data_IF_644300264074
#
_entry.id   IF_644300264074
#
_cell.length_a   1.000
_cell.length_b   1.000
_cell.length_c   1.000
_cell.angle_alpha   90.00
_cell.angle_beta   90.00
_cell.angle_gamma   90.00
#
_symmetry.space_group_name_H-M   'P 1'
#
loop_
_entity.id
_entity.type
_entity.pdbx_description
1 polymer ?
#
# COMPACT_ATOMS: atom_id res chain seq x y z
N UNK A 1 18.67 13.79 -7.91
CA UNK A 1 19.20 13.59 -6.46
C UNK A 1 17.88 12.67 -6.14
N UNK A 2 18.14 11.68 -5.63
CA UNK A 2 17.14 10.63 -4.98
C UNK A 2 17.84 10.33 -3.74
N UNK A 3 18.13 10.76 -2.16
CA UNK A 3 18.09 10.31 -1.18
C UNK A 3 17.22 9.97 -0.36
N UNK A 4 16.67 8.54 -0.21
CA UNK A 4 15.87 7.61 1.00
C UNK A 4 16.77 7.36 1.68
N UNK A 5 17.47 7.08 2.89
CA UNK A 5 17.65 6.43 4.05
C UNK A 5 16.91 7.19 4.88
N UNK A 6 16.40 5.92 6.10
CA UNK A 6 16.25 4.43 6.41
C UNK A 6 15.50 4.14 7.11
N UNK A 7 14.72 3.09 7.73
CA UNK A 7 14.52 2.74 8.78
C UNK A 7 14.66 1.57 9.55
N UNK A 8 14.86 0.56 8.42
CA UNK A 8 15.52 -0.55 8.95
C UNK A 8 15.69 -1.96 7.81
N UNK A 9 17.33 -2.23 8.07
CA UNK A 9 17.59 -3.39 7.48
C UNK A 9 18.63 -2.30 5.96
N UNK A 10 20.50 -2.98 6.51
CA UNK A 10 21.32 -2.61 5.79
C UNK A 10 21.47 -3.78 4.05
N UNK A 11 20.48 -4.20 3.72
CA UNK A 11 19.89 -4.38 2.32
C UNK A 11 18.23 -4.94 1.93
N UNK A 12 17.64 -3.57 2.04
CA UNK A 12 16.57 -3.26 1.33
C UNK A 12 16.08 -3.67 -0.48
N UNK A 13 17.59 -3.78 -1.29
CA UNK A 13 17.33 -3.61 -2.50
C UNK A 13 16.72 -5.39 -3.07
N UNK A 14 16.65 -6.28 -1.60
CA UNK A 14 15.36 -7.34 -2.39
C UNK A 14 14.45 -7.40 -1.46
N UNK A 15 14.17 -6.26 -0.98
CA UNK A 15 12.25 -6.18 -0.14
C UNK A 15 11.70 -6.66 -1.54
N UNK A 16 10.46 -6.88 -1.30
CA UNK A 16 9.48 -7.38 -1.47
C UNK A 16 8.70 -5.63 -1.93
N UNK A 17 8.48 -5.28 -1.21
CA UNK A 17 7.77 -3.41 -2.02
C UNK A 17 8.93 -2.89 -2.54
N UNK A 18 10.25 -3.11 -2.91
CA UNK A 18 11.29 -2.74 -3.63
C UNK A 18 11.32 -3.05 -5.06
N UNK A 19 10.97 -4.55 -4.87
CA UNK A 19 10.94 -5.71 -6.10
C UNK A 19 9.40 -5.30 -7.44
N UNK A 20 8.28 -4.99 -6.22
CA UNK A 20 7.14 -5.17 -6.93
C UNK A 20 6.48 -3.94 -6.57
N UNK A 21 6.28 -2.76 -8.26
CA UNK A 21 5.35 -1.65 -7.66
C UNK A 21 4.25 -1.90 -8.19
N UNK A 22 3.27 -1.79 -7.43
CA UNK A 22 1.78 -2.14 -6.90
C UNK A 22 1.13 -1.44 -7.53
N UNK A 23 1.38 -0.01 -7.40
CA UNK A 23 1.19 1.06 -7.97
C UNK A 23 1.05 1.30 -9.86
N UNK A 24 2.31 0.85 -9.90
CA UNK A 24 2.62 0.69 -11.87
C UNK A 24 3.53 -0.43 -11.76
N UNK A 25 2.29 -1.43 -11.79
CA UNK A 25 3.11 -3.20 -12.32
C UNK A 25 4.16 -3.33 -13.37
N UNK A 26 3.66 -2.72 -14.24
CA UNK A 26 4.78 -2.36 -15.53
C UNK A 26 6.26 -2.06 -15.07
N UNK A 27 6.07 -0.73 -14.05
CA UNK A 27 7.81 -0.30 -13.68
C UNK A 27 8.01 -1.11 -12.76
N UNK A 28 8.10 -2.53 -12.18
CA UNK A 28 8.90 -3.27 -11.04
C UNK A 28 9.20 -3.95 -11.57
N UNK A 29 10.74 -4.03 -10.57
CA UNK A 29 12.24 -4.23 -10.40
C UNK A 29 12.08 -5.55 -11.26
N UNK A 30 11.36 -6.80 -10.88
CA UNK A 30 11.06 -8.24 -11.32
C UNK A 30 11.32 -8.22 -12.63
N UNK A 31 10.31 -7.06 -13.25
CA UNK A 31 10.32 -7.11 -14.94
C UNK A 31 11.52 -6.10 -15.54
N UNK A 32 11.67 -5.16 -15.12
CA UNK A 32 12.45 -3.87 -15.54
C UNK A 32 14.45 -4.61 -15.52
N UNK A 33 14.61 -5.03 -14.39
CA UNK A 33 16.11 -5.88 -14.00
C UNK A 33 16.20 -7.08 -15.11
N UNK A 34 15.45 -7.64 -15.57
CA UNK A 34 15.28 -8.99 -16.26
C UNK A 34 15.09 -8.58 -18.11
N UNK A 35 14.22 -7.67 -18.05
CA UNK A 35 13.94 -6.90 -19.95
C UNK A 35 15.77 -6.07 -20.67
N UNK A 36 15.48 -6.41 -21.51
CA UNK A 36 16.57 -5.69 -22.28
C UNK A 36 16.38 -3.91 -22.03
N UNK A 37 17.34 -3.35 -22.28
CA UNK A 37 17.52 -1.87 -22.36
C UNK A 37 17.10 -1.62 -23.50
N UNK A 38 17.16 -2.25 -24.59
CA UNK A 38 16.12 -1.40 -26.04
C UNK A 38 15.41 -1.71 -26.01
N UNK A 39 14.42 -2.34 -24.99
CA UNK A 39 12.95 -2.64 -24.28
C UNK A 39 12.68 -1.82 -23.59
N UNK A 40 13.14 -0.65 -22.51
CA UNK A 40 12.91 0.22 -21.68
C UNK A 40 13.52 -0.26 -20.22
N UNK A 41 13.96 -1.72 -20.73
CA UNK A 41 14.41 -2.38 -19.13
C UNK A 41 15.91 -1.86 -18.40
N UNK A 42 15.91 -2.11 -17.50
CA UNK A 42 17.91 -2.28 -16.63
C UNK A 42 18.48 -2.96 -17.53
N UNK A 43 18.48 -4.14 -17.65
CA UNK A 43 19.62 -4.94 -18.27
C UNK A 43 20.30 -5.21 -17.16
N UNK A 44 19.82 -5.42 -16.23
CA UNK A 44 21.30 -6.04 -14.84
C UNK A 44 20.87 -7.66 -14.83
N UNK A 45 19.98 -8.37 -15.04
CA UNK A 45 19.76 -9.51 -15.39
C UNK A 45 20.21 -10.40 -16.63
N UNK A 46 21.48 -11.28 -16.76
CA UNK A 46 21.56 -11.90 -17.85
C UNK A 46 21.15 -12.98 -17.90
N UNK A 47 21.65 -14.09 -18.96
CA UNK A 47 21.08 -15.60 -19.45
C UNK A 47 23.04 -15.75 -19.28
N UNK A 48 23.48 -16.81 -18.96
CA UNK A 48 24.60 -17.62 -18.78
C UNK A 48 25.38 -16.95 -20.51
N UNK A 49 24.79 -17.02 -21.66
CA UNK A 49 25.37 -16.19 -22.30
C UNK A 49 25.93 -14.47 -22.34
N UNK A 50 24.89 -13.72 -21.30
CA UNK A 50 25.35 -12.33 -21.69
C UNK A 50 24.16 -12.02 -21.80
N UNK A 51 23.19 -12.23 -22.74
CA UNK A 51 22.09 -12.20 -23.07
C UNK A 51 20.76 -11.37 -22.05
N UNK A 52 19.96 -10.55 -22.03
CA UNK A 52 18.92 -9.87 -21.70
C UNK A 52 18.10 -11.21 -21.44
N UNK A 53 17.59 -11.29 -20.42
CA UNK A 53 16.60 -12.27 -20.07
C UNK A 53 15.23 -12.09 -20.67
N UNK A 54 14.64 -11.15 -20.52
CA UNK A 54 13.63 -10.39 -21.98
C UNK A 54 14.03 -9.38 -23.02
N UNK A 55 13.97 -9.99 -23.90
CA UNK A 55 14.11 -9.12 -25.43
C UNK A 55 13.04 -7.99 -25.22
N UNK A 56 11.68 -8.41 -24.94
CA UNK A 56 10.44 -7.27 -25.20
C UNK A 56 9.98 -7.53 -24.26
N UNK A 57 8.63 -6.33 -23.77
CA UNK A 57 7.34 -6.91 -22.72
C UNK A 57 6.53 -7.66 -23.51
N UNK A 58 6.92 -8.58 -24.30
CA UNK A 58 6.02 -9.22 -25.56
C UNK A 58 6.27 -10.70 -25.13
N UNK A 59 7.28 -10.97 -24.28
CA UNK A 59 7.86 -12.42 -23.64
C UNK A 59 6.62 -13.11 -22.69
N UNK A 60 6.61 -13.70 -23.30
CA UNK A 60 5.36 -14.77 -22.41
C UNK A 60 5.59 -14.73 -21.40
N UNK A 61 6.75 -15.18 -20.55
CA UNK A 61 6.85 -15.33 -19.00
C UNK A 61 7.08 -13.39 -18.21
N UNK A 62 7.75 -12.44 -19.22
CA UNK A 62 7.48 -11.01 -18.41
C UNK A 62 6.05 -10.94 -18.50
N UNK A 63 5.09 -11.39 -19.35
CA UNK A 63 3.85 -10.92 -19.18
C UNK A 63 2.96 -11.64 -17.98
N UNK A 64 3.46 -13.28 -18.41
CA UNK A 64 3.05 -14.51 -16.85
C UNK A 64 3.29 -13.16 -15.63
N UNK A 65 4.61 -13.06 -15.21
CA UNK A 65 5.02 -11.93 -14.22
C UNK A 65 3.99 -10.90 -14.17
N UNK A 66 4.23 -10.03 -14.95
CA UNK A 66 2.99 -8.99 -14.97
C UNK A 66 1.91 -9.07 -14.70
N UNK A 67 1.64 -10.13 -15.11
CA UNK A 67 -0.19 -10.52 -14.62
C UNK A 67 -0.07 -11.03 -13.20
N UNK A 68 0.66 -11.29 -12.40
CA UNK A 68 0.68 -11.73 -11.06
C UNK A 68 0.97 -10.39 -10.39
N UNK A 69 1.41 -9.56 -10.84
CA UNK A 69 1.54 -8.26 -10.19
C UNK A 69 0.38 -7.27 -10.46
N UNK A 70 -0.65 -7.92 -11.38
CA UNK A 70 -1.56 -7.09 -12.00
C UNK A 70 -2.63 -7.82 -10.63
N UNK A 71 -3.02 -9.39 -10.29
CA UNK A 71 -3.50 -9.51 -9.17
C UNK A 71 -2.90 -9.12 -8.17
N UNK A 72 -1.78 -9.29 -7.43
CA UNK A 72 -1.37 -8.51 -6.41
C UNK A 72 -2.15 -6.95 -6.31
N UNK A 73 -1.87 -6.39 -7.41
CA UNK A 73 -2.67 -4.72 -7.49
C UNK A 73 -3.88 -5.07 -6.68
N UNK A 74 -4.56 -5.66 -7.84
CA UNK A 74 -6.26 -6.59 -7.84
C UNK A 74 -6.55 -6.43 -6.22
N UNK A 75 -6.16 -7.79 -5.53
CA UNK A 75 -6.13 -7.31 -4.28
C UNK A 75 -5.95 -5.97 -3.31
N UNK A 76 -4.95 -5.36 -3.65
CA UNK A 76 -5.00 -4.17 -2.81
C UNK A 76 -6.20 -2.94 -3.44
N UNK A 77 -6.50 -3.33 -4.19
CA UNK A 77 -7.63 -2.17 -5.04
C UNK A 77 -9.01 -2.37 -3.95
N UNK A 78 -9.57 -3.81 -3.95
CA UNK A 78 -10.56 -4.33 -3.93
C UNK A 78 -10.68 -5.20 -2.32
N UNK A 79 -9.64 -6.00 -1.76
CA UNK A 79 -9.80 -6.52 -0.45
C UNK A 79 -8.57 -5.99 0.51
N UNK A 80 -8.02 -5.30 0.66
CA UNK A 80 -6.73 -4.65 1.38
C UNK A 80 -6.33 -3.55 1.05
N UNK A 81 -7.32 -2.84 1.03
CA UNK A 81 -7.22 -1.53 0.68
C UNK A 81 -6.06 -0.94 1.66
N UNK A 82 -5.13 0.50 1.76
CA UNK A 82 -4.29 0.53 2.30
C UNK A 82 -5.32 2.41 3.00
N UNK A 83 -4.84 2.67 4.23
CA UNK A 83 -5.25 4.27 4.73
C UNK A 83 -4.74 5.31 3.70
N UNK A 84 -3.56 5.48 2.76
CA UNK A 84 -2.98 6.33 2.27
C UNK A 84 -3.80 6.31 0.86
N UNK A 85 -5.00 5.48 0.40
CA UNK A 85 -5.43 5.53 -0.87
C UNK A 85 -6.80 6.47 -0.17
N UNK A 86 -7.26 7.21 0.18
CA UNK A 86 -8.55 7.95 0.98
C UNK A 86 -8.03 9.03 0.14
N UNK A 87 -6.99 9.55 -0.27
CA UNK A 87 -6.39 10.25 -0.97
C UNK A 87 -6.26 10.39 -2.55
N UNK A 88 -6.44 11.08 -3.58
CA UNK A 88 -5.83 11.36 -4.85
C UNK A 88 -4.47 11.31 -4.54
N UNK A 89 -3.55 10.69 -4.76
CA UNK A 89 -2.78 10.77 -4.71
C UNK A 89 -1.73 9.64 -6.15
N UNK A 90 -0.80 10.80 -7.05
CA UNK A 90 -0.16 9.42 -8.29
C UNK A 90 0.54 8.31 -8.00
N UNK A 91 1.17 8.37 -6.83
CA UNK A 91 1.55 7.35 -5.94
C UNK A 91 0.68 5.56 -5.60
N UNK A 92 -0.49 6.11 -5.52
CA UNK A 92 -1.09 4.90 -5.77
C UNK A 92 -1.49 4.63 -6.94
N UNK A 93 -1.23 5.16 -8.07
CA UNK A 93 -0.83 4.27 -9.55
C UNK A 93 -2.89 4.44 -9.68
N UNK A 94 -2.85 4.54 -11.54
CA UNK A 94 -4.02 5.10 -12.29
C UNK A 94 -5.67 4.08 -11.81
N UNK A 95 -6.46 4.29 -11.94
CA UNK A 95 -7.58 3.76 -11.34
C UNK A 95 -8.01 3.50 -10.35
N UNK A 96 -6.96 3.88 -9.08
CA UNK A 96 -6.92 3.98 -7.92
C UNK A 96 -8.40 4.24 -7.31
N UNK A 97 -9.40 3.63 -6.66
CA UNK A 97 -10.22 3.70 -5.90
C UNK A 97 -9.88 5.09 -4.49
N UNK A 98 -10.41 5.80 -3.96
CA UNK A 98 -10.41 6.98 -3.57
C UNK A 98 -11.14 7.21 -2.11
N UNK A 99 -11.04 5.33 -1.72
CA UNK A 99 -11.85 4.41 -0.23
C UNK A 99 -10.61 3.83 0.52
N UNK A 100 -11.03 3.89 1.46
CA UNK A 100 -10.33 2.80 2.61
C UNK A 100 -11.50 1.95 3.43
N UNK A 101 -11.25 0.89 3.35
CA UNK A 101 -11.91 0.31 4.02
C UNK A 101 -11.30 -0.40 5.29
N UNK A 102 -11.35 -0.06 6.54
CA UNK A 102 -10.40 -1.03 7.20
C UNK A 102 -10.68 -2.32 7.72
N UNK A 103 -9.79 -2.93 7.93
CA UNK A 103 -10.24 -4.40 8.88
C UNK A 103 -10.99 -4.40 9.78
N UNK A 104 -11.85 -5.63 9.43
CA UNK A 104 -12.87 -5.95 11.21
C UNK A 104 -12.07 -5.73 12.25
N UNK A 105 -11.22 -6.19 12.81
CA UNK A 105 -10.44 -6.56 13.66
C UNK A 105 -10.49 -4.72 14.28
N UNK A 106 -10.10 -3.53 13.46
CA UNK A 106 -9.89 -2.00 13.26
C UNK A 106 -11.38 -1.88 13.92
N UNK A 107 -12.69 -1.82 13.16
CA UNK A 107 -13.80 -1.62 13.67
C UNK A 107 -14.55 -2.10 14.90
N UNK A 108 -13.92 -3.41 15.28
CA UNK A 108 -14.15 -3.80 16.16
C UNK A 108 -14.44 -3.26 17.44
N UNK A 109 -12.68 -2.54 17.46
CA UNK A 109 -12.30 -2.13 18.36
C UNK A 109 -12.74 -0.78 18.29
N UNK A 110 -13.09 -0.05 17.47
CA UNK A 110 -13.74 1.15 17.53
C UNK A 110 -15.02 1.39 18.13
N UNK A 111 -15.69 0.01 17.75
CA UNK A 111 -17.18 -0.04 18.02
C UNK A 111 -17.33 -0.49 19.47
N UNK A 112 -16.19 -1.19 20.35
CA UNK A 112 -16.24 -1.22 21.67
C UNK A 112 -15.66 -0.20 22.45
N UNK A 113 -15.00 0.75 21.89
CA UNK A 113 -14.66 2.01 22.71
C UNK A 113 -16.02 3.00 22.56
N UNK A 114 -16.88 2.73 21.66
CA UNK A 114 -18.10 3.54 21.45
C UNK A 114 -17.50 4.85 20.37
N UNK A 115 -16.34 4.47 19.61
CA UNK A 115 -16.15 5.64 18.64
C UNK A 115 -17.10 5.51 17.38
N UNK A 116 -17.47 3.85 17.08
CA UNK A 116 -18.45 3.47 15.90
C UNK A 116 -19.36 3.44 16.38
N UNK A 117 -20.61 3.55 16.07
CA UNK A 117 -21.96 2.06 16.50
C UNK A 117 -22.06 0.95 16.17
N UNK A 118 -22.37 0.09 17.20
CA UNK A 118 -22.53 -1.11 16.54
C UNK A 118 -23.18 -2.20 15.76
N UNK A 119 -24.06 -1.68 14.77
CA UNK A 119 -24.47 -1.65 13.62
C UNK A 119 -23.87 -0.84 12.39
N UNK A 120 -22.20 -0.65 12.57
CA UNK A 120 -21.21 0.32 11.30
C UNK A 120 -21.30 -1.09 10.44
N UNK A 121 -21.33 -0.80 9.11
CA UNK A 121 -21.50 -1.39 8.12
C UNK A 121 -19.52 -1.93 8.04
N UNK A 122 -19.58 -2.99 7.84
CA UNK A 122 -17.77 -3.21 7.79
C UNK A 122 -17.39 -3.29 6.22
N UNK A 123 -18.41 -3.01 4.99
CA UNK A 123 -17.92 -2.53 3.96
C UNK A 123 -17.74 -1.19 3.61
N UNK A 124 -18.12 -0.46 4.44
CA UNK A 124 -17.85 1.31 4.13
C UNK A 124 -16.66 1.46 4.33
N UNK A 125 -16.59 2.75 3.56
CA UNK A 125 -15.36 3.47 4.16
C UNK A 125 -14.82 4.63 4.78
N UNK A 126 -14.35 4.53 5.74
CA UNK A 126 -13.73 5.29 7.31
C UNK A 126 -12.65 5.81 6.89
N UNK A 127 -12.41 7.51 7.35
CA UNK A 127 -10.96 8.14 7.76
C UNK A 127 -10.74 7.45 9.25
N UNK A 128 -9.43 6.70 8.72
CA UNK A 128 -9.40 6.23 10.41
C UNK A 128 -8.19 7.43 11.35
N UNK A 129 -7.82 8.33 10.31
CA UNK A 129 -7.13 9.65 11.31
C UNK A 129 -8.51 10.22 11.73
N UNK A 130 -9.19 10.22 11.38
CA UNK A 130 -10.98 10.83 12.25
C UNK A 130 -11.19 10.08 13.13
N UNK A 131 -11.48 8.40 13.06
CA UNK A 131 -11.37 7.58 13.91
C UNK A 131 -10.49 7.80 15.04
N UNK A 132 -9.29 7.41 14.82
CA UNK A 132 -8.02 7.39 15.66
C UNK A 132 -8.08 8.85 16.69
N UNK A 133 -7.79 9.77 16.20
CA UNK A 133 -8.07 11.24 16.74
C UNK A 133 -9.52 11.25 17.77
N UNK A 134 -10.75 10.79 17.51
CA UNK A 134 -11.67 10.41 18.68
C UNK A 134 -11.25 9.33 19.57
N UNK A 135 -11.31 8.29 18.95
CA UNK A 135 -10.31 6.74 19.56
C UNK A 135 -9.46 7.73 20.87
N UNK A 136 -8.34 7.97 20.85
CA UNK A 136 -7.24 8.80 21.24
C UNK A 136 -7.92 9.98 22.46
N UNK A 137 -8.73 11.19 21.86
CA UNK A 137 -9.07 11.82 22.47
C UNK A 137 -10.22 11.10 23.74
N UNK A 138 -11.00 9.71 23.48
CA UNK A 138 -11.62 8.88 24.98
C UNK A 138 -11.07 8.46 26.19
N UNK A 139 -9.65 8.95 25.97
CA UNK A 139 -8.82 8.60 27.17
C UNK A 139 -7.70 9.76 28.09
N UNK A 140 -8.61 11.25 27.69
CA UNK A 140 -8.17 12.34 27.78
C UNK A 140 -8.86 12.74 28.51
N UNK A 141 -8.11 13.06 29.92
CA UNK A 141 -8.74 13.47 31.12
C UNK A 141 -9.56 14.41 31.02
N UNK A 142 -10.50 14.78 31.56
CA UNK A 142 -11.44 15.92 31.60
C UNK A 142 -11.67 16.37 32.90
N UNK A 143 -11.00 17.17 33.61
CA UNK A 143 -10.83 17.98 34.86
C UNK A 143 -12.41 18.39 35.12
N UNK A 144 -13.08 17.55 36.22
CA UNK A 144 -14.04 18.31 36.66
C UNK A 144 -14.47 19.66 37.12
N UNK A 145 -15.03 20.35 36.36
CA UNK A 145 -15.42 21.52 36.98
C UNK A 145 -15.69 22.24 37.88
N UNK A 146 -14.98 21.79 38.91
CA UNK A 146 -15.03 22.12 40.30
C UNK A 146 -14.98 23.58 40.67
N UNK A 147 -16.24 24.19 40.62
CA UNK A 147 -16.52 25.30 41.18
C UNK A 147 -17.72 25.81 42.21
N UNK A 148 -18.39 24.53 42.48
CA UNK A 148 -19.23 24.92 43.61
C UNK A 148 -18.77 24.06 45.37
N UNK A 149 -17.64 25.06 45.75
CA UNK A 149 -17.45 24.67 47.40
C UNK A 149 -18.77 24.55 47.82
N UNK A 150 -19.67 23.60 48.44
CA UNK A 150 -20.91 23.97 49.49
C UNK A 150 -19.91 24.34 51.08
#
# INVERSE_FOLDING_TARGET
>A
MTIARDLCETNTRFSRMEIFNLSYPEESKALLAPLSKSAGGLGVCETKSGKAVFESTQDADYQTILAGIQRGRDHILNDDNRYSMLYADPNNGENTPQKFKPRWAYLREMIRYGILPADTDPAASYNPFTLDEQYWRSFWFVPEKDGSVK
#
